data_IF_400968334663
#
_entry.id   IF_400968334663
#
_cell.length_a   1.000
_cell.length_b   1.000
_cell.length_c   1.000
_cell.angle_alpha   90.00
_cell.angle_beta   90.00
_cell.angle_gamma   90.00
#
_symmetry.space_group_name_H-M   'P 1'
#
loop_
_entity.id
_entity.type
_entity.pdbx_description
1 polymer ?
#
# COMPACT_ATOMS: atom_id res chain seq x y z
N UNK A 1 17.17 -13.58 -18.89
CA UNK A 1 16.34 -13.14 -19.55
C UNK A 1 15.69 -11.64 -18.67
N UNK A 2 15.62 -10.48 -19.54
CA UNK A 2 15.48 -9.41 -19.96
C UNK A 2 13.85 -8.59 -18.83
N UNK A 3 13.90 -8.46 -17.82
CA UNK A 3 12.65 -8.15 -17.22
C UNK A 3 12.31 -6.41 -17.31
N UNK A 4 11.38 -5.76 -17.67
CA UNK A 4 11.45 -3.97 -17.47
C UNK A 4 10.31 -4.17 -16.96
N UNK A 5 10.37 -3.11 -15.37
CA UNK A 5 9.67 -2.76 -14.50
C UNK A 5 9.12 -1.24 -14.81
N UNK A 6 7.41 -1.55 -15.09
CA UNK A 6 7.05 -0.52 -15.33
C UNK A 6 6.53 0.66 -13.97
N UNK A 7 6.95 1.28 -13.20
CA UNK A 7 5.89 2.36 -12.48
C UNK A 7 5.83 3.72 -12.15
N UNK A 8 5.19 4.12 -11.84
CA UNK A 8 5.28 5.80 -11.57
C UNK A 8 6.26 6.22 -10.44
N UNK A 9 6.25 5.54 -9.76
CA UNK A 9 7.28 5.57 -7.85
C UNK A 9 8.62 4.57 -8.20
N UNK A 10 9.18 5.53 -7.51
CA UNK A 10 10.92 4.76 -7.79
C UNK A 10 11.61 5.65 -6.78
N UNK A 11 12.69 5.08 -6.08
CA UNK A 11 13.30 6.27 -5.44
C UNK A 11 14.34 7.50 -6.26
N UNK A 12 14.04 8.32 -5.80
CA UNK A 12 13.83 9.34 -4.42
C UNK A 12 12.58 9.56 -4.21
N UNK A 13 11.47 8.94 -5.19
CA UNK A 13 10.32 9.53 -5.83
C UNK A 13 9.22 8.63 -5.09
N UNK A 14 8.90 8.27 -4.32
CA UNK A 14 8.49 7.22 -3.34
C UNK A 14 7.00 7.76 -2.54
N UNK A 15 5.83 8.05 -2.52
CA UNK A 15 5.02 8.24 -1.79
C UNK A 15 4.01 7.37 -1.27
N UNK A 16 3.90 6.10 -1.74
CA UNK A 16 2.63 5.27 -1.37
C UNK A 16 3.31 3.67 -1.80
N UNK A 17 2.65 2.56 -1.57
CA UNK A 17 2.90 1.15 -0.93
C UNK A 17 3.29 0.53 -2.48
N UNK A 18 3.06 1.59 -3.29
CA UNK A 18 3.16 0.54 -4.66
C UNK A 18 4.65 0.68 -5.13
N UNK A 19 5.09 1.85 -4.90
CA UNK A 19 6.47 2.87 -5.04
C UNK A 19 7.40 1.64 -4.17
N UNK A 20 7.09 1.30 -2.90
CA UNK A 20 7.79 0.53 -1.91
C UNK A 20 7.98 -0.99 -2.45
N UNK A 21 6.50 -1.14 -2.78
CA UNK A 21 6.68 -2.38 -3.38
C UNK A 21 7.91 -2.79 -4.29
N UNK A 22 7.62 -1.53 -5.60
CA UNK A 22 8.99 -1.80 -6.73
C UNK A 22 10.32 -1.94 -6.41
N UNK A 23 10.55 -1.05 -5.21
CA UNK A 23 11.80 -0.63 -4.92
C UNK A 23 12.18 -2.21 -4.22
N UNK A 24 11.62 -2.74 -3.45
CA UNK A 24 12.00 -3.91 -3.15
C UNK A 24 12.14 -4.75 -3.52
N UNK A 25 11.07 -5.03 -4.94
CA UNK A 25 10.71 -6.15 -5.01
C UNK A 25 12.11 -5.98 -6.66
N UNK A 26 12.07 -4.83 -7.09
CA UNK A 26 13.26 -4.83 -8.33
C UNK A 26 14.73 -5.23 -8.02
N UNK A 27 14.55 -5.05 -6.65
CA UNK A 27 16.10 -4.94 -5.49
C UNK A 27 15.99 -6.92 -5.48
N UNK A 28 15.18 -7.46 -5.30
CA UNK A 28 15.35 -9.11 -4.95
C UNK A 28 14.91 -9.89 -6.42
N UNK A 29 14.79 -9.05 -7.85
CA UNK A 29 14.77 -9.56 -8.88
C UNK A 29 15.83 -9.34 -9.89
N UNK A 30 16.82 -8.86 -8.74
CA UNK A 30 17.97 -8.33 -9.46
C UNK A 30 19.21 -8.84 -9.56
N UNK A 31 18.68 -10.01 -8.60
CA UNK A 31 19.75 -10.96 -7.91
C UNK A 31 19.16 -12.56 -8.85
N UNK A 32 18.14 -12.09 -9.55
CA UNK A 32 17.52 -13.53 -9.82
C UNK A 32 17.60 -13.59 -11.37
N UNK A 33 17.74 -12.28 -11.68
CA UNK A 33 17.63 -12.14 -13.45
C UNK A 33 18.26 -10.38 -13.85
N UNK A 34 18.09 -10.26 -15.39
CA UNK A 34 18.24 -8.88 -15.95
C UNK A 34 17.31 -7.95 -15.61
N UNK A 35 17.26 -7.33 -14.38
CA UNK A 35 15.90 -6.36 -14.02
C UNK A 35 16.30 -4.71 -14.24
N UNK A 36 15.35 -4.13 -15.41
CA UNK A 36 15.45 -2.89 -15.31
C UNK A 36 14.50 -1.98 -14.95
N UNK A 37 14.38 -0.84 -14.23
CA UNK A 37 13.29 -0.12 -13.64
C UNK A 37 13.21 0.82 -14.84
N UNK A 38 12.16 1.09 -15.25
CA UNK A 38 11.14 2.38 -15.93
C UNK A 38 10.47 3.22 -15.02
N UNK A 39 10.55 4.62 -14.56
CA UNK A 39 9.78 5.37 -14.12
C UNK A 39 9.88 6.44 -14.33
N UNK A 40 8.52 7.07 -13.47
CA UNK A 40 8.46 8.64 -14.17
C UNK A 40 9.87 9.37 -13.39
N UNK A 41 9.79 10.82 -13.79
CA UNK A 41 10.48 11.54 -13.29
C UNK A 41 12.39 12.27 -14.01
N UNK A 42 12.74 12.57 -12.95
CA UNK A 42 13.82 12.83 -13.25
C UNK A 42 14.82 11.76 -13.51
N UNK A 43 15.86 11.86 -14.60
CA UNK A 43 17.29 10.45 -14.60
C UNK A 43 17.81 10.56 -13.52
N UNK A 44 17.73 9.08 -13.11
CA UNK A 44 18.53 8.43 -12.28
C UNK A 44 19.90 8.37 -12.08
N UNK A 45 21.24 7.83 -11.41
CA UNK A 45 22.07 7.70 -11.69
C UNK A 45 22.61 6.04 -11.83
N UNK A 46 21.44 5.66 -11.20
CA UNK A 46 21.42 3.72 -10.83
C UNK A 46 21.71 3.39 -12.40
N UNK A 47 22.44 2.03 -12.76
CA UNK A 47 22.20 1.31 -13.87
C UNK A 47 20.85 0.39 -13.61
N UNK A 48 20.60 0.26 -15.08
CA UNK A 48 19.50 -0.21 -15.21
C UNK A 48 17.79 0.47 -14.66
N UNK A 49 18.10 1.93 -14.74
CA UNK A 49 16.91 2.66 -14.58
C UNK A 49 16.83 3.90 -15.23
N UNK A 50 15.97 3.50 -16.26
CA UNK A 50 15.32 4.63 -16.70
C UNK A 50 13.91 5.46 -16.41
N UNK A 51 14.55 7.06 -16.09
CA UNK A 51 13.49 7.90 -15.85
C UNK A 51 12.85 8.79 -17.15
N UNK A 52 11.26 9.03 -16.90
CA UNK A 52 10.94 9.61 -18.19
C UNK A 52 10.06 10.35 -17.52
N UNK A 53 9.81 12.07 -18.57
CA UNK A 53 9.25 13.19 -17.79
C UNK A 53 8.13 13.16 -18.54
N UNK A 54 7.42 14.32 -18.27
CA UNK A 54 6.06 14.56 -19.22
C UNK A 54 6.92 15.17 -20.34
N UNK A 55 6.50 14.69 -21.89
CA UNK A 55 6.24 14.97 -23.13
C UNK A 55 6.22 16.62 -22.90
N UNK A 56 7.47 17.49 -23.63
CA UNK A 56 7.31 18.65 -24.22
C UNK A 56 5.64 18.69 -25.32
N UNK A 57 4.79 19.45 -24.66
CA UNK A 57 3.60 20.41 -25.34
C UNK A 57 2.28 19.72 -24.50
N UNK A 58 2.93 18.55 -23.32
CA UNK A 58 2.04 17.86 -22.35
C UNK A 58 2.25 18.41 -20.52
N UNK A 59 2.93 19.49 -20.82
CA UNK A 59 2.70 20.11 -19.37
C UNK A 59 1.62 20.21 -18.71
N UNK A 60 0.99 21.25 -19.33
CA UNK A 60 -0.11 21.73 -19.05
C UNK A 60 -1.47 21.32 -19.16
N UNK A 61 -0.95 19.92 -19.98
CA UNK A 61 -2.51 19.16 -19.92
C UNK A 61 -2.94 18.75 -19.06
N UNK A 62 -4.41 17.73 -18.93
CA UNK A 62 -5.05 17.18 -17.79
C UNK A 62 -4.15 16.04 -17.73
N UNK A 63 -3.87 15.67 -16.00
CA UNK A 63 -2.86 14.63 -15.53
C UNK A 63 -2.73 13.80 -16.00
N UNK A 64 -3.71 12.85 -16.21
CA UNK A 64 -4.44 11.38 -16.58
C UNK A 64 -3.44 11.54 -18.34
N UNK A 65 -3.63 12.14 -19.10
CA UNK A 65 -2.84 12.69 -20.56
C UNK A 65 -1.23 12.65 -20.41
N UNK A 66 -0.96 13.18 -19.44
CA UNK A 66 0.70 13.61 -19.18
C UNK A 66 1.01 11.92 -18.43
N UNK A 67 0.13 11.50 -17.95
CA UNK A 67 0.47 10.30 -17.66
C UNK A 67 0.75 9.10 -18.92
N UNK A 68 -0.19 9.23 -19.92
CA UNK A 68 -0.14 8.55 -21.26
C UNK A 68 1.04 8.86 -22.06
N UNK A 69 0.95 10.25 -21.80
CA UNK A 69 2.52 10.78 -22.96
C UNK A 69 3.69 10.46 -22.48
N UNK A 70 3.83 9.95 -21.21
CA UNK A 70 4.91 9.06 -20.23
C UNK A 70 4.99 7.71 -20.62
N UNK A 71 3.89 6.94 -20.59
CA UNK A 71 3.77 5.59 -20.90
C UNK A 71 4.00 5.32 -22.42
N UNK A 72 3.83 6.32 -23.40
CA UNK A 72 4.50 5.93 -24.72
C UNK A 72 6.27 6.13 -24.69
N UNK A 73 6.61 6.76 -24.20
CA UNK A 73 8.16 7.06 -24.30
C UNK A 73 8.86 5.47 -23.44
N UNK A 74 8.02 5.39 -22.27
CA UNK A 74 8.29 4.51 -21.47
C UNK A 74 7.57 2.71 -22.10
N UNK A 75 7.47 2.53 -22.93
CA UNK A 75 6.69 2.00 -23.61
C UNK A 75 7.59 1.38 -25.38
N UNK A 76 8.06 2.79 -25.65
CA UNK A 76 9.03 2.82 -26.85
C UNK A 76 10.60 2.34 -26.01
N UNK A 77 10.49 2.27 -25.01
CA UNK A 77 11.87 1.79 -24.11
C UNK A 77 12.27 0.69 -24.06
N UNK A 78 10.86 -0.12 -23.91
CA UNK A 78 10.86 -1.40 -24.19
C UNK A 78 11.39 -2.63 -24.81
N UNK A 79 11.42 -1.70 -26.15
CA UNK A 79 12.23 -2.92 -27.53
C UNK A 79 13.12 -3.58 -26.48
N UNK A 80 13.23 -4.89 -27.16
CA UNK A 80 13.90 -6.09 -26.87
C UNK A 80 13.86 -6.18 -25.28
N UNK A 81 13.07 -6.31 -24.40
CA UNK A 81 12.74 -6.90 -23.22
C UNK A 81 11.82 -8.21 -23.32
N UNK A 82 12.35 -9.38 -22.91
CA UNK A 82 11.91 -10.48 -22.60
C UNK A 82 10.18 -11.11 -22.29
N UNK A 83 9.87 -9.75 -21.16
CA UNK A 83 8.58 -9.66 -19.98
C UNK A 83 8.90 -8.01 -19.88
N UNK A 84 7.41 -7.35 -20.00
CA UNK A 84 7.50 -6.70 -19.03
C UNK A 84 6.14 -6.48 -17.97
N UNK A 85 6.54 -5.80 -16.47
CA UNK A 85 5.51 -6.25 -15.81
C UNK A 85 5.29 -4.91 -15.17
N UNK A 86 3.82 -4.02 -15.29
CA UNK A 86 3.51 -2.74 -14.72
C UNK A 86 2.92 -3.10 -13.40
N UNK A 87 3.06 -1.66 -13.17
CA UNK A 87 2.19 -1.58 -11.54
C UNK A 87 1.89 -0.11 -11.39
N UNK A 88 0.32 -0.48 -11.33
CA UNK A 88 -0.49 0.62 -10.91
C UNK A 88 -1.39 1.35 -12.52
N UNK A 89 -2.16 2.08 -12.42
CA UNK A 89 -2.58 2.47 -14.08
C UNK A 89 -1.77 3.39 -14.58
N UNK A 90 -0.90 4.05 -13.51
CA UNK A 90 0.03 5.00 -14.39
C UNK A 90 0.76 4.57 -15.44
N UNK A 91 1.49 3.00 -14.50
CA UNK A 91 2.23 2.63 -16.12
C UNK A 91 1.35 1.21 -16.89
N UNK A 92 0.52 0.66 -16.60
CA UNK A 92 -0.24 -0.12 -16.92
C UNK A 92 -0.34 -0.09 -18.67
N UNK A 93 -0.75 1.43 -19.19
CA UNK A 93 -0.84 1.38 -20.54
C UNK A 93 0.52 1.26 -21.46
N UNK A 94 1.63 1.67 -20.66
CA UNK A 94 2.74 1.30 -21.24
C UNK A 94 2.93 0.29 -21.03
N UNK A 95 2.92 -0.85 -20.67
CA UNK A 95 3.33 -2.49 -20.45
C UNK A 95 2.12 -3.06 -22.09
N UNK A 96 0.50 -2.42 -21.63
CA UNK A 96 -0.02 -2.72 -23.10
C UNK A 96 0.46 -2.44 -24.09
N UNK A 97 0.88 -1.38 -24.50
CA UNK A 97 1.40 -0.50 -25.88
C UNK A 97 2.65 -1.04 -26.42
N UNK A 98 3.45 -1.86 -25.50
CA UNK A 98 4.90 -2.26 -25.79
C UNK A 98 4.28 -3.91 -25.67
N UNK A 99 3.43 -4.49 -25.28
CA UNK A 99 2.88 -5.81 -25.68
C UNK A 99 2.51 -6.06 -27.31
N UNK A 100 1.53 -4.93 -27.73
CA UNK A 100 0.85 -4.57 -28.85
C UNK A 100 1.79 -4.20 -29.95
N UNK A 101 2.75 -3.46 -29.53
CA UNK A 101 3.88 -3.09 -30.78
C UNK A 101 4.78 -3.98 -30.63
N UNK A 102 5.57 -5.06 -29.77
CA UNK A 102 7.16 -5.82 -29.88
C UNK A 102 6.54 -7.11 -30.11
N UNK A 103 5.28 -7.84 -28.92
CA UNK A 103 4.89 -9.05 -28.67
C UNK A 103 5.66 -9.12 -27.53
N UNK A 104 5.96 -8.65 -26.56
CA UNK A 104 6.63 -8.60 -25.67
C UNK A 104 5.35 -9.32 -24.52
N UNK A 105 5.28 -10.34 -23.65
CA UNK A 105 4.83 -10.92 -22.46
C UNK A 105 4.47 -9.72 -21.34
N UNK A 106 2.76 -9.65 -21.22
CA UNK A 106 3.22 -8.69 -19.89
C UNK A 106 1.95 -8.62 -18.82
N UNK A 107 2.85 -8.78 -17.60
CA UNK A 107 2.02 -8.87 -16.47
C UNK A 107 1.91 -7.74 -16.22
N UNK A 108 0.75 -7.96 -15.04
CA UNK A 108 0.23 -6.70 -14.29
C UNK A 108 -0.07 -6.88 -13.12
N UNK A 109 0.87 -6.17 -11.73
CA UNK A 109 0.05 -6.05 -10.40
C UNK A 109 -0.66 -5.04 -9.79
N UNK A 110 -1.74 -5.31 -9.60
CA UNK A 110 -2.41 -4.82 -8.35
C UNK A 110 -2.19 -4.48 -7.73
N UNK A 111 -1.99 -2.97 -7.26
CA UNK A 111 -2.42 -2.17 -6.13
C UNK A 111 -3.15 -1.51 -5.71
N UNK A 112 -4.07 -1.45 -6.37
CA UNK A 112 -5.64 -1.08 -5.85
C UNK A 112 -6.20 -1.00 -7.81
N UNK A 113 -7.58 -0.76 -7.27
CA UNK A 113 -8.86 -0.67 -8.49
C UNK A 113 -8.74 0.66 -8.80
N UNK A 114 -9.57 0.92 -10.02
CA UNK A 114 -9.96 2.61 -9.89
C UNK A 114 -11.44 2.21 -9.80
N UNK A 115 -12.08 1.22 -10.05
CA UNK A 115 -13.76 0.76 -9.59
C UNK A 115 -13.71 1.11 -8.32
N UNK A 116 -13.05 0.76 -7.19
CA UNK A 116 -13.44 0.68 -5.88
C UNK A 116 -12.30 1.98 -4.99
N UNK A 117 -12.12 2.96 -6.01
CA UNK A 117 -11.69 4.30 -5.66
C UNK A 117 -12.67 5.47 -6.09
N UNK A 118 -13.72 5.21 -5.62
CA UNK A 118 -14.55 6.68 -6.77
C UNK A 118 -13.98 7.94 -5.94
N UNK A 119 -14.01 8.15 -5.02
CA UNK A 119 -12.98 8.68 -4.13
C UNK A 119 -12.10 9.89 -4.87
N UNK A 120 -11.60 8.99 -6.26
CA UNK A 120 -9.90 9.51 -7.62
C UNK A 120 -10.84 10.64 -8.36
N UNK A 121 -12.39 10.50 -8.30
CA UNK A 121 -12.93 11.34 -9.35
C UNK A 121 -12.83 12.71 -8.76
N UNK A 122 -12.88 13.27 -7.56
CA UNK A 122 -12.83 14.18 -7.21
C UNK A 122 -10.74 15.08 -7.53
N UNK A 123 -10.01 13.85 -7.51
CA UNK A 123 -8.53 14.58 -7.37
C UNK A 123 -8.23 14.20 -9.66
N UNK A 124 -8.85 13.71 -9.75
CA UNK A 124 -8.65 13.29 -11.86
C UNK A 124 -9.79 14.34 -12.89
N UNK A 125 -11.10 14.58 -11.80
CA UNK A 125 -11.70 15.05 -12.67
C UNK A 125 -11.99 13.94 -13.75
N UNK A 126 -12.64 14.79 -15.10
CA UNK A 126 -12.73 13.80 -16.23
C UNK A 126 -11.11 13.01 -16.38
N UNK A 127 -10.38 12.97 -15.62
CA UNK A 127 -9.08 12.08 -16.36
C UNK A 127 -9.22 10.78 -15.35
N UNK A 128 -10.62 10.50 -15.24
CA UNK A 128 -11.06 9.28 -14.01
C UNK A 128 -11.66 8.01 -14.90
N UNK A 129 -12.24 9.15 -15.98
CA UNK A 129 -12.90 8.15 -17.26
C UNK A 129 -11.26 7.62 -17.84
N UNK A 130 -10.99 8.48 -18.01
CA UNK A 130 -9.43 7.92 -18.97
C UNK A 130 -8.43 6.80 -17.95
N UNK A 131 -7.86 7.08 -16.32
CA UNK A 131 -7.64 6.29 -15.68
C UNK A 131 -8.08 4.67 -15.66
N UNK A 132 -9.51 4.69 -15.45
CA UNK A 132 -10.69 3.73 -15.33
C UNK A 132 -10.21 2.60 -16.90
N UNK A 133 -10.22 3.53 -18.23
CA UNK A 133 -10.70 3.05 -19.18
C UNK A 133 -8.72 2.25 -19.17
N UNK A 134 -7.64 2.84 -18.97
CA UNK A 134 -6.17 2.35 -19.38
C UNK A 134 -6.02 1.51 -18.28
N UNK A 135 -6.68 1.03 -17.06
CA UNK A 135 -6.58 -0.01 -16.47
C UNK A 135 -7.30 -1.17 -16.69
N UNK A 136 -8.63 -1.08 -17.17
CA UNK A 136 -9.46 -1.87 -17.60
C UNK A 136 -8.73 -2.80 -18.99
N UNK A 137 -8.37 -1.93 -19.74
CA UNK A 137 -7.37 -2.50 -21.11
C UNK A 137 -6.41 -3.20 -20.88
N UNK A 138 -5.75 -2.61 -19.95
CA UNK A 138 -4.08 -3.56 -20.03
C UNK A 138 -4.77 -4.98 -19.37
N UNK A 139 -5.26 -4.14 -17.80
CA UNK A 139 -5.85 -5.65 -17.27
C UNK A 139 -6.41 -7.12 -18.23
N UNK A 140 -7.70 -6.70 -19.06
CA UNK A 140 -7.72 -7.34 -19.82
C UNK A 140 -6.62 -8.11 -21.37
N UNK A 141 -6.11 -7.24 -21.30
CA UNK A 141 -5.08 -7.33 -22.10
C UNK A 141 -3.60 -8.48 -21.40
N UNK A 142 -3.63 -8.23 -20.09
CA UNK A 142 -2.58 -8.99 -19.50
C UNK A 142 -2.17 -10.33 -19.74
N UNK A 143 -1.03 -10.92 -20.27
CA UNK A 143 -1.09 -12.10 -19.75
C UNK A 143 -1.02 -12.89 -18.63
N UNK A 144 -0.44 -12.17 -17.65
CA UNK A 144 -1.18 -12.82 -15.75
C UNK A 144 -1.24 -11.78 -15.77
N UNK A 145 -2.44 -11.33 -14.44
CA UNK A 145 -2.26 -10.56 -13.36
C UNK A 145 -1.91 -11.01 -11.96
N UNK A 146 -1.24 -10.30 -11.66
CA UNK A 146 -0.99 -10.37 -10.32
C UNK A 146 -1.94 -9.40 -9.23
N UNK A 147 -2.89 -10.00 -8.31
CA UNK A 147 -3.20 -9.95 -7.12
C UNK A 147 -2.64 -9.74 -5.46
N UNK A 148 -2.68 -8.64 -4.90
CA UNK A 148 -1.67 -7.86 -3.77
C UNK A 148 -2.39 -9.34 -2.14
N UNK A 149 -3.25 -9.68 -2.86
CA UNK A 149 -4.41 -10.45 -2.16
C UNK A 149 -5.63 -11.14 -2.65
N UNK A 150 -5.81 -12.27 -1.74
CA UNK A 150 -7.16 -12.69 -1.96
C UNK A 150 -8.68 -12.23 -2.13
N UNK A 151 -8.25 -11.32 -1.53
CA UNK A 151 -9.41 -10.19 -1.00
C UNK A 151 -9.29 -8.74 -2.98
N UNK A 152 -7.98 -8.70 -3.08
CA UNK A 152 -8.10 -7.89 -4.31
C UNK A 152 -8.39 -9.09 -5.33
N UNK A 153 -8.24 -10.29 -5.21
CA UNK A 153 -8.32 -11.02 -6.47
C UNK A 153 -10.06 -11.46 -6.32
N UNK A 154 -10.53 -11.34 -5.52
CA UNK A 154 -11.95 -11.07 -5.57
C UNK A 154 -12.75 -9.96 -6.17
N UNK A 155 -11.88 -8.82 -5.29
CA UNK A 155 -12.56 -7.64 -5.91
C UNK A 155 -12.57 -7.32 -7.12
N UNK A 156 -11.20 -7.57 -7.87
CA UNK A 156 -10.58 -7.40 -9.43
C UNK A 156 -11.65 -8.77 -9.90
N UNK A 157 -11.97 -9.37 -9.88
CA UNK A 157 -12.93 -10.24 -10.37
C UNK A 157 -14.92 -9.65 -10.72
N UNK A 158 -14.22 -9.32 -9.51
CA UNK A 158 -16.00 -8.41 -9.87
C UNK A 158 -16.09 -7.60 -10.24
N UNK A 159 -15.30 -6.63 -10.14
CA UNK A 159 -14.88 -5.30 -10.89
C UNK A 159 -14.93 -5.30 -12.74
N UNK A 160 -13.98 -6.29 -12.90
CA UNK A 160 -13.94 -7.02 -14.23
C UNK A 160 -14.24 -8.28 -14.51
N UNK A 161 -15.29 -8.67 -15.15
CA UNK A 161 -15.70 -10.14 -14.85
C UNK A 161 -15.27 -10.85 -16.36
N UNK A 162 -14.79 -9.81 -17.08
CA UNK A 162 -14.12 -10.13 -18.64
C UNK A 162 -12.13 -11.15 -18.23
N UNK A 163 -12.35 -10.50 -17.23
CA UNK A 163 -10.83 -11.02 -17.05
C UNK A 163 -10.98 -12.77 -16.52
N UNK A 164 -10.08 -13.42 -17.53
CA UNK A 164 -10.37 -15.28 -16.75
C UNK A 164 -9.66 -15.40 -15.45
N UNK A 165 -10.36 -16.33 -14.57
CA UNK A 165 -9.61 -16.22 -12.78
C UNK A 165 -8.76 -17.07 -13.07
N UNK A 166 -8.31 -17.50 -14.51
CA UNK A 166 -6.74 -18.72 -14.55
C UNK A 166 -5.72 -17.89 -15.04
N UNK A 167 -6.01 -16.57 -15.22
CA UNK A 167 -4.87 -15.28 -15.82
C UNK A 167 -4.46 -14.71 -14.33
N UNK A 168 -5.54 -14.76 -13.38
CA UNK A 168 -4.90 -14.12 -11.92
C UNK A 168 -4.26 -14.79 -11.28
N UNK A 169 -3.30 -14.76 -10.11
CA UNK A 169 -2.89 -15.43 -9.40
C UNK A 169 -2.36 -14.39 -8.28
N UNK A 170 -2.28 -15.07 -6.63
CA UNK A 170 -2.03 -14.22 -5.87
C UNK A 170 -0.60 -14.16 -5.26
N UNK A 171 -0.24 -12.93 -5.35
CA UNK A 171 1.50 -12.75 -4.86
C UNK A 171 1.47 -11.83 -3.89
N UNK A 172 0.90 -11.81 -2.74
CA UNK A 172 1.17 -10.50 -1.39
C UNK A 172 2.74 -10.04 -1.27
N UNK A 173 2.54 -8.72 -0.94
CA UNK A 173 3.95 -7.28 -0.56
C UNK A 173 4.55 -8.21 0.22
N UNK A 174 6.02 -8.39 0.32
CA UNK A 174 6.85 -8.19 1.19
C UNK A 174 6.93 -7.07 2.34
N UNK A 175 7.89 -7.49 3.21
CA UNK A 175 8.45 -6.22 4.17
C UNK A 175 9.86 -6.94 4.08
N UNK A 176 11.02 -6.22 4.49
CA UNK A 176 12.49 -5.89 4.99
C UNK A 176 12.45 -6.42 6.65
N UNK A 177 12.70 -7.21 6.65
CA UNK A 177 12.33 -7.92 8.19
C UNK A 177 13.83 -7.29 8.62
N UNK A 178 15.15 -7.13 8.16
CA UNK A 178 15.90 -6.63 8.96
C UNK A 178 15.93 -5.20 8.47
N UNK A 179 15.36 -4.10 7.78
CA UNK A 179 15.37 -2.69 7.92
C UNK A 179 14.28 -2.71 8.80
N UNK A 180 13.16 -3.28 9.01
CA UNK A 180 12.12 -3.06 10.10
C UNK A 180 12.18 -4.00 10.98
N UNK A 181 12.74 -3.85 11.78
CA UNK A 181 13.08 -4.72 12.92
C UNK A 181 13.18 -3.44 14.10
N UNK A 182 12.56 -3.71 15.81
CA UNK A 182 12.70 -3.28 16.48
C UNK A 182 13.76 -2.30 16.67
N UNK A 183 13.74 -1.02 17.00
CA UNK A 183 14.64 -0.16 17.44
C UNK A 183 13.93 0.71 18.59
N UNK A 184 15.04 0.10 19.90
CA UNK A 184 14.70 0.61 20.94
C UNK A 184 15.09 1.57 21.41
N UNK A 185 15.77 2.26 20.64
CA UNK A 185 16.16 3.88 21.42
C UNK A 185 14.67 4.70 21.35
N UNK A 186 15.19 5.49 22.28
CA UNK A 186 14.00 6.61 22.24
C UNK A 186 13.98 8.26 21.84
N UNK A 187 15.23 8.31 21.27
CA UNK A 187 15.45 9.98 21.19
C UNK A 187 14.04 10.39 19.93
N UNK A 188 13.73 9.49 18.58
CA UNK A 188 12.63 9.88 17.79
C UNK A 188 11.43 10.67 19.12
N UNK A 189 11.14 9.88 20.05
CA UNK A 189 9.92 9.91 20.78
C UNK A 189 10.43 11.38 21.43
N UNK A 190 11.50 11.68 21.76
CA UNK A 190 11.27 12.79 23.10
C UNK A 190 11.36 13.97 21.33
N UNK A 191 12.20 13.71 20.41
CA UNK A 191 12.27 14.87 19.51
C UNK A 191 10.58 15.52 19.11
N UNK A 192 9.46 14.51 18.79
CA UNK A 192 8.31 14.45 18.65
C UNK A 192 7.61 15.46 19.88
N UNK A 193 7.69 14.75 20.92
CA UNK A 193 6.45 15.00 22.00
C UNK A 193 6.14 14.00 22.28
N UNK A 194 6.53 13.17 22.10
CA UNK A 194 5.60 11.44 22.74
C UNK A 194 6.84 10.96 24.09
N UNK A 195 5.80 10.70 24.69
CA UNK A 195 6.12 10.31 26.61
C UNK A 195 6.35 8.80 26.15
N UNK A 196 7.38 8.16 26.43
CA UNK A 196 7.92 6.84 26.13
C UNK A 196 7.34 5.78 27.73
N UNK A 197 7.15 6.63 28.51
CA UNK A 197 6.91 6.34 29.38
C UNK A 197 5.27 5.84 29.86
N UNK A 198 4.63 6.78 28.92
CA UNK A 198 2.54 6.49 28.47
C UNK A 198 2.68 5.85 27.41
N UNK A 199 1.45 4.33 27.82
CA UNK A 199 1.43 3.80 26.52
C UNK A 199 0.79 4.71 25.16
N UNK A 200 0.87 4.69 24.24
CA UNK A 200 -0.02 4.97 23.17
C UNK A 200 -0.40 4.04 21.81
N UNK A 201 -1.17 5.05 21.17
CA UNK A 201 -1.82 4.39 20.06
C UNK A 201 -1.21 5.55 19.04
N UNK A 202 -0.68 4.86 17.89
CA UNK A 202 0.13 4.92 16.63
C UNK A 202 -0.83 4.96 15.47
N UNK A 203 -0.96 5.75 14.48
CA UNK A 203 -1.46 5.68 13.23
C UNK A 203 0.00 6.15 12.36
N UNK A 204 -0.06 5.45 11.17
CA UNK A 204 0.87 5.83 10.14
C UNK A 204 0.20 6.27 8.69
N UNK A 205 0.02 6.64 7.66
CA UNK A 205 -0.60 6.87 7.12
C UNK A 205 -0.69 8.19 5.97
N UNK A 206 -1.31 8.30 5.03
CA UNK A 206 -1.62 9.67 4.26
C UNK A 206 -2.97 9.78 4.63
N UNK A 207 -3.46 11.59 4.68
CA UNK A 207 -4.35 11.72 5.21
C UNK A 207 -5.34 11.27 3.86
N UNK A 208 -6.12 10.23 3.60
CA UNK A 208 -7.26 10.16 2.57
C UNK A 208 -8.40 9.68 3.18
N UNK A 209 -9.24 9.22 2.05
CA UNK A 209 -10.75 8.53 2.86
C UNK A 209 -10.32 7.33 2.95
N UNK A 210 -9.85 6.50 1.85
CA UNK A 210 -9.05 4.97 1.87
C UNK A 210 -8.64 4.85 3.08
N UNK A 211 -7.57 5.52 3.93
CA UNK A 211 -6.93 5.39 5.73
C UNK A 211 -8.07 5.53 6.80
N UNK A 212 -9.15 6.19 6.40
CA UNK A 212 -10.30 5.77 7.49
C UNK A 212 -9.70 6.55 8.81
N UNK A 213 -8.53 7.81 8.96
CA UNK A 213 -8.57 8.56 9.95
C UNK A 213 -9.46 9.42 10.29
N UNK A 214 -10.48 9.70 9.43
CA UNK A 214 -11.74 10.17 10.26
C UNK A 214 -12.60 9.36 11.57
N UNK A 215 -12.66 7.82 10.87
CA UNK A 215 -13.45 6.64 12.15
C UNK A 215 -12.05 6.65 13.31
N UNK A 216 -10.99 6.93 13.33
CA UNK A 216 -9.66 7.19 14.47
C UNK A 216 -10.13 8.04 15.49
N UNK A 217 -10.39 9.31 14.55
CA UNK A 217 -10.34 10.28 15.39
C UNK A 217 -11.90 10.06 16.27
N UNK A 218 -13.08 9.78 15.48
CA UNK A 218 -14.23 9.57 16.43
C UNK A 218 -13.58 8.29 17.42
N UNK A 219 -13.08 7.24 17.10
CA UNK A 219 -12.92 6.04 18.29
C UNK A 219 -12.01 6.70 19.19
N UNK A 220 -10.96 7.74 18.90
CA UNK A 220 -9.93 8.74 20.12
C UNK A 220 -10.88 8.63 20.94
N UNK A 221 -12.30 8.93 20.99
CA UNK A 221 -12.74 9.68 22.31
C UNK A 221 -13.03 8.75 23.15
N UNK A 222 -13.06 7.47 22.75
CA UNK A 222 -13.24 6.55 23.67
C UNK A 222 -12.19 5.80 23.67
N UNK A 223 -10.86 6.22 23.61
CA UNK A 223 -9.53 5.69 24.18
C UNK A 223 -8.81 5.70 25.54
N UNK A 224 -8.71 5.32 26.38
CA UNK A 224 -8.30 5.22 27.95
C UNK A 224 -7.29 6.73 28.04
N UNK A 225 -7.62 7.27 29.17
CA UNK A 225 -7.84 8.83 29.13
C UNK A 225 -5.57 8.65 29.41
N UNK A 226 -4.90 8.26 29.87
CA UNK A 226 -3.55 7.47 29.72
C UNK A 226 -3.28 7.48 28.96
N UNK A 227 -3.24 6.65 27.27
CA UNK A 227 -2.65 6.93 26.36
C UNK A 227 -2.44 7.86 25.49
N UNK A 228 -1.71 7.93 25.05
CA UNK A 228 -1.26 8.82 23.97
C UNK A 228 -2.13 8.53 22.80
N UNK A 229 -2.18 9.41 21.86
CA UNK A 229 -2.69 9.65 20.43
C UNK A 229 -1.88 9.79 19.45
N UNK A 230 -0.12 9.40 19.03
CA UNK A 230 0.45 9.89 17.66
C UNK A 230 -0.36 9.80 16.65
N UNK A 231 0.46 10.50 15.89
CA UNK A 231 -0.78 10.69 14.40
C UNK A 231 0.49 10.80 13.57
N UNK A 232 0.80 10.29 12.83
CA UNK A 232 2.22 10.26 11.37
C UNK A 232 1.20 10.62 10.23
N UNK A 233 0.80 11.41 10.53
CA UNK A 233 -0.36 11.50 9.09
C UNK A 233 -0.32 13.26 8.64
N UNK A 234 0.28 12.60 7.25
CA UNK A 234 0.47 14.17 6.24
C UNK A 234 -0.32 13.60 4.84
N UNK A 235 0.44 14.71 3.92
CA UNK A 235 -0.34 14.22 2.59
C UNK A 235 -1.48 14.17 2.06
N UNK A 236 -2.07 15.54 2.59
CA UNK A 236 -4.11 14.86 2.73
C UNK A 236 -4.37 15.37 0.90
N UNK A 237 -4.64 14.12 0.39
CA UNK A 237 -5.77 14.01 -1.26
C UNK A 237 -6.19 15.46 -1.26
N UNK A 238 -6.96 15.62 -0.82
CA UNK A 238 -7.59 17.36 -1.01
C UNK A 238 -7.84 17.68 0.35
N UNK A 239 -7.99 19.33 0.22
CA UNK A 239 -8.25 20.50 0.88
C UNK A 239 -9.07 20.32 1.90
N UNK A 240 -9.91 19.53 1.35
CA UNK A 240 -11.51 19.44 2.31
C UNK A 240 -11.11 18.21 3.21
N UNK A 241 -10.77 16.87 3.29
CA UNK A 241 -10.37 15.92 3.92
C UNK A 241 -8.98 16.44 5.09
N UNK A 242 -8.40 17.56 4.69
CA UNK A 242 -7.08 18.33 4.98
C UNK A 242 -8.09 19.08 6.36
N UNK A 243 -8.88 20.08 6.07
CA UNK A 243 -10.07 20.77 6.89
C UNK A 243 -10.24 19.90 8.19
N UNK A 244 -11.54 18.12 7.53
CA UNK A 244 -12.08 17.97 8.26
C UNK A 244 -11.07 17.44 9.46
N UNK A 245 -9.97 16.58 9.00
CA UNK A 245 -9.22 15.81 10.10
C UNK A 245 -8.84 17.30 10.87
N UNK A 246 -8.33 18.76 10.46
CA UNK A 246 -7.86 19.20 11.16
C UNK A 246 -8.85 19.87 12.56
N UNK A 247 -9.92 19.79 11.87
CA UNK A 247 -11.42 20.00 12.70
C UNK A 247 -11.42 19.31 13.78
N UNK A 248 -11.65 17.75 13.69
CA UNK A 248 -11.32 16.78 14.34
C UNK A 248 -10.49 16.63 15.49
N UNK A 249 -8.96 16.51 15.13
CA UNK A 249 -8.20 16.69 15.58
C UNK A 249 -8.26 17.68 17.08
N UNK A 250 -8.57 19.16 16.65
CA UNK A 250 -8.92 20.04 17.42
C UNK A 250 -10.06 20.26 18.16
N UNK A 251 -11.06 18.82 18.11
CA UNK A 251 -12.12 18.79 18.92
C UNK A 251 -11.47 17.60 19.83
N UNK A 252 -10.95 16.64 19.46
CA UNK A 252 -10.52 16.16 20.38
C UNK A 252 -10.08 16.39 22.02
N UNK A 253 -11.31 16.23 23.21
CA UNK A 253 -11.31 16.60 23.94
C UNK A 253 -10.46 15.71 25.35
N UNK A 254 -9.15 15.53 24.68
CA UNK A 254 -8.17 14.98 25.72
C UNK A 254 -6.65 15.28 25.50
N UNK A 255 -6.04 14.82 26.40
CA UNK A 255 -4.64 15.39 26.32
C UNK A 255 -3.34 14.16 25.90
N UNK A 256 -2.65 14.41 25.36
CA UNK A 256 -1.33 13.50 24.70
C UNK A 256 -1.43 13.45 23.42
N UNK A 257 -2.21 14.07 22.48
CA UNK A 257 -2.41 13.93 20.74
C UNK A 257 -1.13 14.60 20.00
N UNK A 258 -0.08 13.55 19.80
CA UNK A 258 0.81 14.08 19.08
C UNK A 258 0.45 13.96 17.61
N UNK A 259 0.48 15.05 16.88
CA UNK A 259 0.44 14.87 15.31
C UNK A 259 1.88 15.31 14.68
N UNK A 260 2.45 14.45 13.42
CA UNK A 260 3.39 14.40 12.87
C UNK A 260 3.06 14.46 11.18
N UNK A 261 2.76 16.05 11.05
CA UNK A 261 2.25 16.24 9.48
C UNK A 261 3.27 15.95 8.27
N UNK A 262 4.71 16.01 8.80
CA UNK A 262 4.96 15.50 7.61
C UNK A 262 5.45 13.91 7.43
N UNK A 263 6.33 13.66 6.85
CA UNK A 263 6.50 12.67 6.13
C UNK A 263 8.11 12.10 6.86
N UNK A 264 7.88 10.91 7.38
CA UNK A 264 8.92 10.96 8.71
C UNK A 264 10.03 10.02 8.18
N UNK A 265 11.56 10.25 7.70
CA UNK A 265 12.34 9.39 7.11
C UNK A 265 11.78 7.64 8.15
N UNK A 266 12.04 6.19 7.27
CA UNK A 266 11.75 5.11 7.90
C UNK A 266 12.53 5.08 9.17
N UNK A 267 13.79 5.01 9.68
CA UNK A 267 14.29 4.93 10.96
C UNK A 267 13.41 5.50 11.99
N UNK A 268 12.66 6.71 11.28
CA UNK A 268 12.12 7.40 12.79
C UNK A 268 10.73 6.71 13.06
N UNK A 269 9.72 6.44 11.42
CA UNK A 269 8.99 5.56 11.92
C UNK A 269 8.87 4.34 12.31
N UNK A 270 10.13 3.49 12.20
CA UNK A 270 10.29 1.97 12.90
C UNK A 270 10.68 2.39 14.73
N UNK A 271 11.63 3.07 15.24
CA UNK A 271 11.57 3.85 16.35
C UNK A 271 9.77 3.95 16.91
N UNK A 272 9.52 5.06 16.61
CA UNK A 272 7.94 5.22 16.43
C UNK A 272 6.46 3.60 16.53
N UNK A 273 7.25 3.11 15.68
CA UNK A 273 5.99 1.65 15.53
C UNK A 273 6.42 1.08 16.92
N UNK A 274 8.01 0.93 17.27
CA UNK A 274 8.75 -0.53 18.40
C UNK A 274 8.22 -0.01 19.41
N UNK A 275 7.67 1.13 19.82
CA UNK A 275 7.54 1.63 20.95
C UNK A 275 6.13 1.53 21.47
N UNK A 276 5.04 1.29 20.05
CA UNK A 276 3.93 1.97 20.02
C UNK A 276 3.41 0.93 20.68
N UNK A 277 2.29 0.86 21.65
CA UNK A 277 1.13 -0.45 22.57
C UNK A 277 0.46 -1.02 21.53
N UNK A 278 0.01 -0.15 20.77
CA UNK A 278 -0.53 -0.40 19.73
C UNK A 278 -0.67 0.43 18.25
N UNK A 279 -0.89 -0.21 17.25
CA UNK A 279 -1.00 0.58 15.48
C UNK A 279 -2.11 0.06 15.50
N UNK A 280 -2.54 1.13 14.82
CA UNK A 280 -4.21 1.56 14.23
C UNK A 280 -4.13 1.30 13.22
N UNK A 281 -4.64 0.56 12.15
CA UNK A 281 -4.99 0.60 10.57
C UNK A 281 -6.68 0.76 10.56
N UNK A 282 -7.46 1.71 10.61
CA UNK A 282 -8.66 2.47 10.31
C UNK A 282 -9.45 1.97 8.72
N UNK A 283 -8.37 1.74 7.85
CA UNK A 283 -8.91 1.78 6.31
C UNK A 283 -9.87 0.99 6.16
N UNK A 284 -10.67 1.62 5.58
CA UNK A 284 -12.12 1.67 4.75
C UNK A 284 -12.16 0.23 3.54
N UNK A 285 -10.83 0.95 2.30
CA UNK A 285 -10.57 -0.29 2.22
C UNK A 285 -8.85 -0.55 1.54
N UNK A 286 -8.27 -1.71 1.80
CA UNK A 286 -7.10 -1.99 1.93
C UNK A 286 -6.66 -3.02 1.23
N UNK A 287 -6.19 -2.91 0.05
CA UNK A 287 -5.47 -3.95 -1.05
C UNK A 287 -4.96 -5.04 -0.07
N UNK A 288 -3.95 -4.43 0.57
CA UNK A 288 -3.30 -5.59 1.64
C UNK A 288 -3.00 -5.31 2.31
N UNK A 289 -2.23 -3.86 2.41
CA UNK A 289 -2.07 -3.47 4.23
C UNK A 289 -0.54 -3.14 4.74
N UNK A 290 0.43 -2.90 3.56
CA UNK A 290 2.22 -3.35 3.94
C UNK A 290 1.84 -2.61 5.21
N UNK A 291 1.47 -1.10 5.91
CA UNK A 291 1.84 -0.74 6.94
C UNK A 291 1.49 -1.52 8.38
N UNK A 292 0.84 -2.70 8.06
CA UNK A 292 0.44 -3.53 9.11
C UNK A 292 1.54 -4.76 9.04
N UNK A 293 2.16 -5.03 7.70
CA UNK A 293 3.33 -5.54 7.75
C UNK A 293 4.27 -4.78 8.72
N UNK A 294 5.02 -3.48 8.51
CA UNK A 294 5.93 -2.56 9.06
C UNK A 294 5.82 -2.47 11.06
N UNK A 295 4.65 -2.41 11.35
CA UNK A 295 3.92 -2.24 12.39
C UNK A 295 4.24 -3.93 12.96
N UNK A 296 3.69 -4.61 12.66
CA UNK A 296 4.30 -6.32 12.84
C UNK A 296 5.94 -6.53 13.03
N UNK A 297 6.48 -6.38 12.40
CA UNK A 297 8.36 -5.94 11.64
C UNK A 297 8.50 -5.94 13.23
N UNK A 298 7.86 -4.96 13.65
CA UNK A 298 8.53 -3.79 14.76
C UNK A 298 7.88 -4.43 15.88
N UNK A 299 7.50 -5.49 16.11
CA UNK A 299 6.60 -6.28 17.00
C UNK A 299 5.40 -5.55 17.22
N UNK A 300 4.72 -4.67 17.28
CA UNK A 300 3.79 -4.15 17.57
C UNK A 300 2.66 -4.42 17.58
N UNK A 301 1.67 -4.86 18.64
CA UNK A 301 0.35 -5.30 18.07
C UNK A 301 -0.75 -4.54 17.57
N UNK A 302 -1.26 -5.02 16.42
CA UNK A 302 -2.38 -4.85 15.69
C UNK A 302 -3.87 -4.37 15.56
N UNK A 303 -4.19 -3.26 15.68
CA UNK A 303 -5.97 -3.48 15.29
C UNK A 303 -6.37 -2.76 13.90
N UNK A 304 -6.66 -3.41 13.12
CA UNK A 304 -7.25 -3.28 12.01
C UNK A 304 -8.42 -3.44 11.64
N UNK A 305 -9.03 -2.60 10.44
CA UNK A 305 -10.27 -2.97 9.92
C UNK A 305 -10.40 -4.29 9.17
N UNK A 306 -11.18 -5.28 9.07
CA UNK A 306 -11.70 -6.74 8.59
C UNK A 306 -11.75 -6.50 6.95
N UNK A 307 -11.04 -5.35 6.11
CA UNK A 307 -11.08 -5.30 4.85
C UNK A 307 -10.34 -5.98 3.54
N UNK A 308 -10.57 -5.67 2.41
CA UNK A 308 -9.49 -6.40 1.62
C UNK A 308 -8.59 -7.55 1.69
N UNK A 309 -7.15 -7.07 1.69
CA UNK A 309 -6.13 -8.22 2.48
C UNK A 309 -5.59 -7.93 3.56
N UNK A 310 -6.13 -7.47 4.31
CA UNK A 310 -5.68 -7.17 5.68
C UNK A 310 -5.93 -8.08 6.48
N UNK A 311 -6.96 -9.30 7.15
CA UNK A 311 -6.94 -11.06 7.39
C UNK A 311 -6.15 -11.68 6.26
N UNK A 312 -5.87 -11.29 5.57
CA UNK A 312 -4.51 -11.60 4.90
C UNK A 312 -2.92 -12.00 6.07
N UNK A 313 -2.83 -10.52 6.37
CA UNK A 313 -1.66 -10.05 6.94
C UNK A 313 -1.80 -10.34 8.70
N UNK A 314 -2.89 -9.59 9.23
CA UNK A 314 -3.38 -10.15 10.60
C UNK A 314 -3.98 -11.04 10.84
N UNK A 315 -3.26 -12.07 11.53
CA UNK A 315 -4.31 -13.23 12.15
C UNK A 315 -5.12 -12.71 13.73
N UNK A 316 -6.68 -12.57 13.51
CA UNK A 316 -7.62 -12.38 14.36
C UNK A 316 -6.83 -13.00 16.03
N UNK A 317 -7.09 -12.29 16.81
CA UNK A 317 -6.93 -12.88 18.30
C UNK A 317 -5.63 -13.52 18.27
N UNK A 318 -4.47 -13.30 17.33
CA UNK A 318 -3.03 -14.00 17.60
C UNK A 318 -2.01 -12.63 17.11
N UNK A 319 -1.66 -12.06 16.14
CA UNK A 319 -0.57 -11.30 15.50
C UNK A 319 -1.47 -9.77 16.19
N UNK A 320 -2.76 -9.70 16.21
CA UNK A 320 -3.53 -8.33 16.40
C UNK A 320 -5.12 -8.30 16.08
N UNK A 321 -6.13 -7.56 16.66
CA UNK A 321 -7.31 -7.57 16.29
C UNK A 321 -8.28 -7.21 15.28
N UNK A 322 -8.78 -7.72 14.85
CA UNK A 322 -9.77 -7.23 13.67
C UNK A 322 -10.92 -6.72 13.99
N UNK A 323 -11.37 -5.74 13.37
CA UNK A 323 -12.65 -4.98 13.38
C UNK A 323 -13.36 -5.07 12.33
N UNK A 324 -14.55 -5.64 12.44
CA UNK A 324 -15.44 -5.75 11.45
C UNK A 324 -16.11 -4.86 11.15
N UNK A 325 -16.52 -4.51 8.97
CA UNK A 325 -16.81 -3.31 9.06
C UNK A 325 -17.76 -3.62 7.67
N UNK A 326 -19.09 -3.21 8.43
CA UNK A 326 -20.04 -3.36 7.81
C UNK A 326 -20.34 -1.37 6.59
N UNK A 327 -20.36 -1.75 5.21
CA UNK A 327 -20.00 -0.82 4.41
C UNK A 327 -20.91 -0.65 3.03
N UNK A 328 -21.32 0.61 2.62
CA UNK A 328 -21.36 0.60 0.94
C UNK A 328 -20.26 0.80 0.61
N UNK A 329 -20.35 0.68 -0.89
CA UNK A 329 -20.17 0.77 -2.30
C UNK A 329 -18.31 1.36 -2.34
N UNK A 330 -18.93 2.57 -1.06
CA UNK A 330 -17.98 3.64 -1.48
C UNK A 330 -17.45 3.85 -0.40
N UNK A 331 -16.75 2.67 0.75
CA UNK A 331 -16.45 2.37 1.63
C UNK A 331 -17.30 3.01 2.73
N UNK A 332 -18.13 3.97 2.85
CA UNK A 332 -18.57 4.74 4.07
C UNK A 332 -19.33 3.69 4.63
N UNK A 333 -18.71 2.95 6.22
CA UNK A 333 -19.53 2.88 7.23
C UNK A 333 -20.76 2.68 7.46
N UNK A 334 -21.64 1.87 7.16
CA UNK A 334 -23.41 1.76 7.56
C UNK A 334 -23.52 2.38 8.68
N UNK A 335 -23.28 1.73 10.02
CA UNK A 335 -22.90 2.76 11.12
C UNK A 335 -21.76 3.44 11.53
N UNK A 336 -21.24 4.80 11.38
CA UNK A 336 -19.95 4.82 12.04
C UNK A 336 -19.63 5.22 13.01
N UNK A 337 -20.79 5.29 14.21
CA UNK A 337 -20.95 5.38 15.42
C UNK A 337 -20.31 3.95 16.02
N UNK A 338 -21.25 2.87 15.96
CA UNK A 338 -21.18 1.63 16.42
C UNK A 338 -19.48 1.25 15.53
N UNK A 339 -18.73 1.21 14.51
CA UNK A 339 -17.67 1.22 13.91
C UNK A 339 -16.71 1.75 14.68
N UNK A 340 -16.57 3.39 14.98
CA UNK A 340 -15.94 3.83 15.83
C UNK A 340 -15.77 3.14 17.28
N UNK A 341 -17.02 2.78 18.21
CA UNK A 341 -17.11 2.28 19.18
C UNK A 341 -16.26 0.82 19.37
N UNK A 342 -16.20 -0.07 18.57
CA UNK A 342 -15.65 -1.33 17.98
C UNK A 342 -14.27 -1.20 18.23
N UNK A 343 -14.10 -0.27 17.25
CA UNK A 343 -12.66 0.10 16.99
C UNK A 343 -11.67 0.74 18.44
N UNK A 344 -12.51 1.63 19.33
CA UNK A 344 -11.95 1.57 20.82
C UNK A 344 -12.16 0.63 21.52
N UNK A 345 -12.97 -0.18 21.58
CA UNK A 345 -13.20 -1.39 22.44
C UNK A 345 -11.92 -2.04 22.14
N UNK A 346 -11.41 -2.48 20.78
CA UNK A 346 -10.33 -3.46 20.32
C UNK A 346 -8.99 -2.85 21.08
N UNK A 347 -8.78 -1.32 21.10
CA UNK A 347 -7.57 -0.68 21.20
C UNK A 347 -7.59 -0.62 23.17
N UNK A 348 -8.96 -0.54 23.67
CA UNK A 348 -9.04 -0.41 24.91
C UNK A 348 -8.21 -1.89 25.52
N UNK A 349 -8.59 -2.71 24.97
CA UNK A 349 -8.33 -3.92 25.72
C UNK A 349 -7.25 -4.10 25.38
N UNK A 350 -6.27 -4.02 24.15
CA UNK A 350 -4.77 -3.96 24.12
C UNK A 350 -3.77 -3.19 25.31
N UNK A 351 -4.61 -1.55 25.52
CA UNK A 351 -4.09 -0.89 26.36
C UNK A 351 -4.23 -1.47 28.14
N UNK A 352 -5.48 -2.27 28.07
CA UNK A 352 -5.68 -2.70 29.18
C UNK A 352 -4.79 -3.95 29.87
N UNK A 353 -4.27 -4.22 28.51
CA UNK A 353 -3.42 -5.54 28.93
C UNK A 353 -2.17 -5.66 28.11
N UNK A 354 -1.20 -5.39 28.47
CA UNK A 354 0.23 -4.65 27.73
C UNK A 354 0.84 -6.01 27.80
N UNK A 355 0.53 -7.18 28.26
CA UNK A 355 1.45 -8.42 27.96
C UNK A 355 0.36 -9.58 26.82
N UNK A 356 -0.75 -9.22 26.37
CA UNK A 356 -1.34 -9.50 25.20
C UNK A 356 -0.98 -8.64 24.57
N UNK A 357 -0.68 -7.85 24.40
CA UNK A 357 0.11 -6.63 22.99
C UNK A 357 1.60 -7.09 23.06
N UNK A 358 2.28 -7.37 23.75
CA UNK A 358 3.62 -7.84 23.50
C UNK A 358 3.59 -8.97 22.98
N UNK A 359 2.38 -10.13 23.35
CA UNK A 359 2.62 -11.42 22.82
C UNK A 359 1.86 -11.27 21.55
N UNK A 360 1.04 -10.32 21.22
CA UNK A 360 0.45 -10.27 20.26
C UNK A 360 1.67 -9.45 18.97
N UNK A 361 2.29 -8.85 19.45
CA UNK A 361 3.40 -7.83 18.29
C UNK A 361 4.55 -9.20 17.90
N UNK A 362 4.82 -9.60 18.93
CA UNK A 362 6.20 -10.88 18.63
C UNK A 362 5.53 -11.92 17.89
N UNK A 363 4.20 -12.22 18.10
CA UNK A 363 3.83 -13.02 16.88
C UNK A 363 3.69 -12.86 15.70
N UNK A 364 3.54 -11.19 15.59
CA UNK A 364 3.44 -10.94 14.50
C UNK A 364 4.90 -10.46 13.92
N UNK A 365 5.84 -10.34 14.79
CA UNK A 365 7.15 -10.42 13.50
C UNK A 365 7.28 -11.94 13.15
N UNK A 366 7.29 -12.57 13.82
CA UNK A 366 7.43 -13.87 13.86
C UNK A 366 6.51 -14.50 12.11
N UNK A 367 5.20 -13.44 12.33
CA UNK A 367 4.72 -13.97 10.93
C UNK A 367 5.18 -13.14 9.88
N UNK A 368 5.49 -11.85 9.91
CA UNK A 368 5.78 -11.50 9.08
C UNK A 368 7.07 -11.95 8.77
N UNK A 369 8.20 -12.45 9.43
CA UNK A 369 9.59 -13.10 8.88
C UNK A 369 9.46 -13.86 8.08
N UNK A 370 8.27 -15.21 8.64
CA UNK A 370 8.12 -16.57 7.72
C UNK A 370 7.58 -16.13 6.70
N UNK A 371 6.91 -15.43 6.49
CA UNK A 371 5.63 -15.48 5.34
C UNK A 371 5.84 -14.64 4.23
N UNK A 372 6.02 -13.30 4.91
CA UNK A 372 6.15 -12.28 3.81
C UNK A 372 7.28 -11.80 3.51
N UNK A 373 8.52 -12.68 3.48
CA UNK A 373 10.10 -11.51 2.74
C UNK A 373 10.12 -11.34 1.42
N UNK A 374 10.63 -10.07 1.27
CA UNK A 374 10.91 -9.59 -0.22
C UNK A 374 11.53 -10.85 -0.94
N UNK A 375 12.32 -11.86 -0.43
CA UNK A 375 13.37 -13.10 -1.58
C UNK A 375 11.92 -14.08 -1.77
N UNK A 376 11.37 -14.12 -1.19
CA UNK A 376 10.18 -15.22 -1.18
C UNK A 376 9.39 -14.80 -1.97
N UNK A 377 8.75 -13.38 -2.03
CA UNK A 377 8.28 -12.84 -3.31
C UNK A 377 8.61 -12.68 -4.50
N UNK A 378 10.18 -12.52 -4.52
CA UNK A 378 10.94 -12.07 -5.91
C UNK A 378 10.58 -13.70 -6.70
N UNK A 379 10.94 -14.68 -5.63
CA UNK A 379 11.09 -16.15 -6.55
C UNK A 379 9.71 -16.47 -7.20
N UNK A 380 8.59 -16.35 -5.93
CA UNK A 380 7.52 -16.60 -6.47
C UNK A 380 7.03 -15.68 -7.68
N UNK A 381 7.59 -15.00 -8.11
CA UNK A 381 7.24 -14.04 -9.33
C UNK A 381 8.11 -13.97 -10.22
N UNK A 382 9.97 -14.63 -9.92
CA UNK A 382 10.38 -15.04 -11.04
C UNK A 382 10.01 -16.53 -11.77
N UNK A 383 9.15 -17.21 -10.80
CA UNK A 383 8.57 -18.33 -11.44
C UNK A 383 7.16 -17.94 -12.15
N UNK A 384 6.51 -17.23 -12.26
CA UNK A 384 4.98 -16.47 -12.82
C UNK A 384 5.79 -16.43 -14.09
N UNK A 385 7.31 -15.11 -14.18
CA UNK A 385 7.99 -14.73 -15.57
C UNK A 385 8.06 -16.16 -16.41
N UNK A 386 8.79 -17.01 -16.02
CA UNK A 386 9.47 -17.94 -16.39
C UNK A 386 7.86 -18.79 -17.12
N UNK A 387 7.15 -19.03 -16.63
CA UNK A 387 5.81 -19.62 -16.93
C UNK A 387 5.12 -18.56 -17.94
N UNK A 388 5.10 -17.60 -18.08
CA UNK A 388 4.59 -16.56 -18.81
C UNK A 388 5.37 -16.76 -20.00
N UNK A 389 6.54 -16.33 -20.09
CA UNK A 389 7.43 -16.53 -21.33
C UNK A 389 7.45 -17.62 -22.04
N UNK A 390 7.41 -18.69 -21.13
CA UNK A 390 6.74 -19.87 -21.91
C UNK A 390 5.49 -19.99 -23.04
N UNK A 391 4.52 -18.89 -22.60
CA UNK A 391 2.95 -18.85 -22.95
C UNK A 391 2.28 -20.09 -22.05
N UNK A 392 2.71 -20.32 -20.76
CA UNK A 392 1.72 -21.25 -20.01
C UNK A 392 1.04 -20.37 -18.89
N UNK A 393 -0.35 -20.73 -18.65
CA UNK A 393 -1.36 -20.14 -17.89
C UNK A 393 -0.35 -19.77 -16.44
N UNK A 394 -0.69 -18.70 -16.16
CA UNK A 394 -0.57 -18.67 -14.33
C UNK A 394 -0.93 -19.94 -13.51
N UNK A 395 -0.17 -20.40 -12.36
CA UNK A 395 -1.02 -21.29 -11.84
C UNK A 395 -1.78 -20.76 -11.05
N UNK A 396 -3.14 -20.94 -10.82
CA UNK A 396 -3.99 -20.65 -10.09
C UNK A 396 -3.40 -20.56 -8.34
N UNK A 397 -3.61 -20.00 -7.55
CA UNK A 397 -3.05 -19.83 -5.95
C UNK A 397 -4.36 -21.12 -5.57
N UNK A 398 -3.14 -21.78 -4.84
CA UNK A 398 -3.91 -22.70 -3.93
C UNK A 398 -3.96 -22.25 -2.62
#
# INVERSE_FOLDING_TARGET
MRVDLLTREYPPDVYGGAGVHVEYLARELRRLTDTRVRCFGAPRPEEGVAAYRVPGGLETANAALQVLGVDLEMAAGCEGADLVHSHTWYANFAGHVAKMLYGTPHVVTTHSLEPLRPWKAEQLGGGYTLSSWAERGALAAADAVIAVSEGMRRDMLASYPEISPERVTVIHNGIDTGEYAPDRDTGVLERHGIDPSRPYVVFVGRITRQKGLVHLLHAARGFHPDAQLVLCAGAPDTPEIAAEVTALVRGLDREGVVWISEMLPRPEVIQILTHATVFVCPSVYEPMGIVNLEAMACETAVVATATGGIPEVVADGSTGLLVPIDQAADGTPHDPDAFAADLAERVNRLLADPALAARMGEAGRIRAVEHFSWERIAERTMELYRRVARGEAPVPAG
#
